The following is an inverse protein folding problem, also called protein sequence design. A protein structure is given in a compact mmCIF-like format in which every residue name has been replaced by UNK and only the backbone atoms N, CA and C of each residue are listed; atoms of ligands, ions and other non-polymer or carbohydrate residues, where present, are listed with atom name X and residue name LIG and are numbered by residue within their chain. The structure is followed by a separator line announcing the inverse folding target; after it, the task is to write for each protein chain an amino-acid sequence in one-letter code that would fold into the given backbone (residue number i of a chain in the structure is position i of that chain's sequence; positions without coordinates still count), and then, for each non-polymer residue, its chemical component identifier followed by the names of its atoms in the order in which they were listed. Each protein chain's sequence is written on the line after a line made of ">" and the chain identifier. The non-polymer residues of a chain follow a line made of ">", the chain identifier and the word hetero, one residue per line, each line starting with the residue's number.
data_IF_838449126838
#
_entry.id   IF_838449126838
#
_cell.length_a   1.000
_cell.length_b   1.000
_cell.length_c   1.000
_cell.angle_alpha   90.00
_cell.angle_beta   90.00
_cell.angle_gamma   90.00
#
_symmetry.space_group_name_H-M   'P 1'
#
loop_
_entity.id
_entity.type
_entity.pdbx_description
1 polymer ?
#
# COMPACT_ATOMS: atom_id res chain seq x y z
N UNK A 1 -10.57 -19.29 22.20
CA UNK A 1 -11.61 -19.65 23.21
C UNK A 1 -12.47 -19.67 23.40
N UNK A 2 -13.56 -19.97 22.55
CA UNK A 2 -15.12 -20.40 22.34
C UNK A 2 -15.36 -20.24 23.64
N UNK A 3 -15.92 -19.19 24.56
CA UNK A 3 -16.47 -19.33 25.56
C UNK A 3 -18.33 -19.51 25.03
N UNK A 4 -18.49 -20.87 25.92
CA UNK A 4 -20.19 -21.22 26.18
C UNK A 4 -21.30 -19.66 26.24
N UNK A 5 -22.36 -20.02 25.37
CA UNK A 5 -23.23 -18.71 25.48
C UNK A 5 -23.99 -18.70 26.82
N UNK A 6 -23.83 -20.14 27.68
CA UNK A 6 -24.88 -19.81 28.81
C UNK A 6 -24.33 -18.70 29.94
N UNK A 7 -23.41 -18.13 29.51
CA UNK A 7 -22.46 -17.51 30.69
C UNK A 7 -22.86 -16.03 30.40
N UNK A 8 -24.10 -15.63 29.84
CA UNK A 8 -24.39 -14.02 29.68
C UNK A 8 -25.56 -13.98 29.83
N UNK A 9 -26.24 -12.43 30.63
CA UNK A 9 -26.70 -12.01 30.83
C UNK A 9 -27.88 -11.80 29.79
N UNK A 10 -29.45 -11.73 29.89
CA UNK A 10 -30.53 -11.51 28.81
C UNK A 10 -30.18 -10.74 27.89
N UNK A 11 -29.57 -9.45 28.72
CA UNK A 11 -29.15 -7.76 28.12
C UNK A 11 -28.00 -7.67 27.57
N UNK A 12 -26.83 -8.66 27.89
CA UNK A 12 -25.86 -8.63 27.38
C UNK A 12 -26.20 -8.91 25.86
N UNK A 13 -26.85 -10.79 25.69
CA UNK A 13 -27.39 -10.99 24.22
C UNK A 13 -27.86 -10.25 23.60
N UNK A 14 -29.29 -9.30 23.76
CA UNK A 14 -29.51 -8.66 23.38
C UNK A 14 -28.67 -7.55 22.93
N UNK A 15 -27.58 -7.18 23.74
CA UNK A 15 -26.32 -5.69 22.97
C UNK A 15 -25.39 -6.62 22.36
N UNK A 16 -25.21 -7.89 22.00
CA UNK A 16 -24.33 -8.37 20.91
C UNK A 16 -25.26 -8.40 19.70
N UNK A 17 -26.37 -8.90 19.77
CA UNK A 17 -26.87 -8.91 18.56
C UNK A 17 -27.59 -8.12 17.94
N UNK A 18 -27.78 -6.59 18.72
CA UNK A 18 -27.60 -5.41 17.95
C UNK A 18 -26.78 -5.26 17.35
N UNK A 19 -25.28 -5.51 18.08
CA UNK A 19 -24.23 -4.97 17.52
C UNK A 19 -23.60 -6.04 16.65
N UNK A 20 -24.14 -6.91 16.06
CA UNK A 20 -24.37 -8.17 15.10
C UNK A 20 -25.15 -7.45 13.61
N UNK A 21 -26.36 -7.55 14.32
CA UNK A 21 -27.31 -6.56 13.11
C UNK A 21 -26.47 -5.08 12.43
N UNK A 22 -26.35 -3.93 13.40
CA UNK A 22 -25.50 -3.00 12.69
C UNK A 22 -24.17 -3.37 12.19
N UNK A 23 -23.34 -4.48 12.29
CA UNK A 23 -22.14 -4.54 11.34
C UNK A 23 -22.97 -5.20 10.09
N UNK A 24 -23.87 -5.98 9.96
CA UNK A 24 -24.22 -6.49 9.08
C UNK A 24 -24.91 -5.35 7.98
N UNK A 25 -25.68 -4.30 8.98
CA UNK A 25 -26.45 -3.51 7.84
C UNK A 25 -25.28 -2.56 7.24
N UNK A 26 -24.01 -2.50 8.00
CA UNK A 26 -22.81 -1.51 7.38
C UNK A 26 -22.50 -2.16 6.40
N UNK A 27 -22.32 -3.86 6.37
CA UNK A 27 -21.85 -4.44 5.25
C UNK A 27 -22.84 -4.64 4.26
N UNK A 28 -23.82 -4.07 4.30
CA UNK A 28 -24.53 -4.76 3.60
C UNK A 28 -24.86 -2.90 2.83
N UNK A 29 -24.94 -2.19 3.59
CA UNK A 29 -24.88 -0.96 2.67
C UNK A 29 -23.78 -0.74 2.22
N UNK A 30 -22.39 -1.05 2.69
CA UNK A 30 -20.83 -1.06 1.77
C UNK A 30 -21.07 -1.26 0.46
N UNK A 31 -21.80 -2.41 0.58
CA UNK A 31 -21.73 -3.53 -1.03
C UNK A 31 -22.87 -2.85 -1.88
N UNK A 32 -24.32 -2.58 -1.59
CA UNK A 32 -25.00 -1.44 -1.91
C UNK A 32 -24.80 -0.50 -2.24
N UNK A 33 -23.59 0.18 -1.81
CA UNK A 33 -23.21 1.59 -2.58
C UNK A 33 -22.18 1.25 -4.09
N UNK A 34 -21.39 0.11 -3.75
CA UNK A 34 -20.38 -0.11 -4.86
C UNK A 34 -21.59 -0.80 -5.98
N UNK A 35 -22.53 -1.24 -5.59
CA UNK A 35 -23.54 -2.11 -6.37
C UNK A 35 -24.39 -0.94 -7.46
N UNK A 36 -24.81 0.14 -6.42
CA UNK A 36 -25.28 1.27 -7.09
C UNK A 36 -24.35 2.21 -7.82
N UNK A 37 -23.00 2.01 -8.01
CA UNK A 37 -22.32 2.72 -8.54
C UNK A 37 -22.11 2.09 -10.07
N UNK A 38 -21.73 0.74 -9.34
CA UNK A 38 -21.81 0.00 -10.91
C UNK A 38 -22.74 -0.06 -11.75
N UNK A 39 -23.85 -0.18 -11.34
CA UNK A 39 -25.38 -0.38 -12.13
C UNK A 39 -25.46 0.89 -13.04
N UNK A 40 -25.10 1.79 -12.11
CA UNK A 40 -25.40 3.39 -12.72
C UNK A 40 -24.37 3.84 -13.77
N UNK A 41 -23.42 3.53 -13.87
CA UNK A 41 -21.86 3.17 -14.60
C UNK A 41 -22.97 2.47 -15.88
N UNK A 42 -22.86 1.17 -15.41
CA UNK A 42 -23.56 0.15 -16.43
C UNK A 42 -24.93 1.06 -17.36
N UNK A 43 -26.02 1.33 -16.70
CA UNK A 43 -26.99 2.30 -17.07
C UNK A 43 -26.81 3.25 -18.15
N UNK A 44 -25.95 3.95 -18.05
CA UNK A 44 -25.98 5.15 -18.08
C UNK A 44 -24.82 4.96 -19.68
N UNK A 45 -24.14 4.06 -19.57
CA UNK A 45 -23.31 3.42 -20.72
C UNK A 45 -24.35 2.80 -21.62
N UNK A 46 -24.98 2.04 -21.35
CA UNK A 46 -26.72 1.41 -22.49
C UNK A 46 -27.18 2.12 -22.42
N UNK A 47 -27.70 2.88 -22.22
CA UNK A 47 -28.64 4.27 -22.77
C UNK A 47 -28.06 5.51 -23.68
N UNK A 48 -26.45 5.06 -23.54
CA UNK A 48 -25.54 6.02 -24.65
C UNK A 48 -25.48 7.56 -24.11
N UNK A 49 -25.97 7.91 -23.19
CA UNK A 49 -25.51 9.15 -21.99
C UNK A 49 -23.94 9.10 -22.32
N UNK A 50 -23.63 7.78 -21.86
CA UNK A 50 -21.91 8.13 -21.91
C UNK A 50 -21.08 7.54 -22.94
N UNK A 51 -20.57 7.85 -23.56
CA UNK A 51 -19.55 6.76 -25.12
C UNK A 51 -18.88 6.22 -24.55
N UNK A 52 -19.51 5.21 -24.81
CA UNK A 52 -18.67 3.58 -24.39
C UNK A 52 -17.33 3.48 -25.02
N UNK A 53 -17.04 4.24 -26.12
CA UNK A 53 -15.73 4.17 -26.82
C UNK A 53 -14.60 5.26 -25.57
N UNK A 54 -15.46 5.72 -25.20
CA UNK A 54 -14.19 6.71 -24.36
C UNK A 54 -14.32 6.27 -23.00
N UNK A 55 -15.37 5.95 -22.67
CA UNK A 55 -15.49 5.27 -20.70
C UNK A 55 -15.35 4.00 -20.46
N UNK A 56 -15.67 3.27 -21.51
CA UNK A 56 -16.02 1.09 -21.22
C UNK A 56 -16.87 1.20 -20.37
N UNK A 57 -17.16 -0.05 -20.15
CA UNK A 57 -18.43 -0.40 -19.19
C UNK A 57 -18.11 -1.35 -18.11
N UNK A 58 -18.80 -2.03 -17.58
CA UNK A 58 -18.30 -2.91 -16.29
C UNK A 58 -18.62 -4.01 -16.98
N UNK A 59 -19.42 -4.32 -17.67
CA UNK A 59 -19.58 -5.68 -18.02
C UNK A 59 -18.36 -5.91 -19.71
N UNK A 60 -18.05 -5.16 -20.53
CA UNK A 60 -16.82 -4.88 -21.41
C UNK A 60 -15.57 -4.98 -20.33
N UNK A 61 -15.42 -3.75 -19.36
CA UNK A 61 -14.25 -4.77 -18.98
C UNK A 61 -13.86 -6.35 -18.23
N UNK A 62 -15.01 -6.85 -17.56
CA UNK A 62 -15.33 -8.34 -17.26
C UNK A 62 -14.83 -8.82 -18.74
N UNK A 63 -15.47 -8.87 -19.19
CA UNK A 63 -14.82 -9.47 -20.71
C UNK A 63 -13.88 -9.50 -21.30
N UNK A 64 -12.78 -8.28 -21.16
CA UNK A 64 -11.98 -7.79 -21.48
C UNK A 64 -10.54 -8.86 -20.48
N UNK A 65 -11.25 -8.51 -19.23
CA UNK A 65 -10.18 -9.42 -18.56
C UNK A 65 -10.27 -10.53 -18.26
N UNK A 66 -11.40 -11.39 -19.15
CA UNK A 66 -11.31 -13.23 -19.46
C UNK A 66 -10.97 -12.99 -20.69
N UNK A 67 -10.90 -12.16 -21.83
CA UNK A 67 -9.96 -12.62 -22.91
C UNK A 67 -8.59 -12.35 -22.90
N UNK A 68 -7.96 -11.11 -21.95
CA UNK A 68 -6.18 -11.05 -21.42
C UNK A 68 -5.71 -12.18 -20.62
N UNK A 69 -6.86 -12.96 -19.83
CA UNK A 69 -6.46 -14.44 -19.14
C UNK A 69 -6.44 -15.42 -19.71
N UNK A 70 -7.47 -15.57 -20.79
CA UNK A 70 -7.31 -17.00 -22.05
C UNK A 70 -6.08 -16.81 -22.70
N UNK A 71 -5.54 -15.72 -23.01
CA UNK A 71 -4.61 -15.36 -24.16
C UNK A 71 -3.26 -15.55 -23.60
N UNK A 72 -3.65 -15.99 -21.82
CA UNK A 72 -1.99 -15.84 -20.74
C UNK A 72 -1.66 -14.58 -21.30
N UNK A 73 -1.62 -13.70 -21.36
CA UNK A 73 -1.29 -12.10 -21.71
C UNK A 73 -0.95 -11.83 -19.78
N UNK A 74 -2.40 -11.83 -19.58
CA UNK A 74 -2.45 -11.07 -18.16
C UNK A 74 -1.29 -11.83 -17.10
N UNK A 75 -1.71 -12.95 -17.05
CA UNK A 75 -0.82 -13.72 -16.12
C UNK A 75 0.75 -12.93 -16.16
N UNK A 76 0.78 -13.02 -17.46
CA UNK A 76 2.58 -12.39 -17.93
C UNK A 76 2.92 -10.55 -17.33
N UNK A 77 2.02 -10.28 -17.76
CA UNK A 77 1.59 -8.64 -17.14
C UNK A 77 1.88 -8.66 -15.43
N UNK A 78 1.04 -9.13 -15.34
CA UNK A 78 0.68 -9.19 -13.75
C UNK A 78 2.12 -9.51 -13.17
N UNK A 79 2.82 -10.98 -13.53
CA UNK A 79 4.23 -11.68 -12.77
C UNK A 79 5.06 -10.28 -12.58
N UNK A 80 4.87 -9.31 -13.55
CA UNK A 80 6.48 -8.31 -13.77
C UNK A 80 5.96 -7.15 -12.92
N UNK A 81 4.54 -6.98 -12.54
CA UNK A 81 4.31 -5.70 -12.13
C UNK A 81 4.76 -5.74 -10.25
N UNK A 82 4.44 -7.48 -10.28
CA UNK A 82 4.21 -7.98 -8.69
C UNK A 82 5.79 -8.12 -8.37
N UNK A 83 6.21 -8.94 -9.50
CA UNK A 83 7.81 -8.57 -8.80
C UNK A 83 8.40 -7.03 -8.96
N UNK A 84 8.14 -6.17 -9.74
CA UNK A 84 8.89 -4.55 -9.39
C UNK A 84 8.36 -4.05 -8.14
N UNK A 85 6.91 -4.29 -7.72
CA UNK A 85 6.51 -3.61 -6.58
C UNK A 85 6.55 -4.57 -5.59
N UNK A 86 6.53 -5.52 -4.89
CA UNK A 86 7.04 -6.45 -4.05
C UNK A 86 8.74 -6.14 -4.02
N UNK A 87 9.45 -6.47 -5.11
CA UNK A 87 10.78 -5.68 -4.55
C UNK A 87 11.07 -4.32 -4.13
N UNK A 88 10.51 -3.50 -4.80
CA UNK A 88 10.79 -2.21 -4.44
C UNK A 88 9.72 -2.10 -2.99
N UNK A 89 8.90 -2.38 -2.55
CA UNK A 89 8.58 -2.22 -1.30
C UNK A 89 9.38 -2.86 -0.23
N UNK A 90 9.82 -4.42 -0.13
CA UNK A 90 10.73 -4.65 0.58
C UNK A 90 12.34 -3.63 0.61
N UNK A 91 12.72 -3.40 -0.73
CA UNK A 91 14.21 -2.53 -0.61
C UNK A 91 13.39 -1.65 0.31
N UNK A 92 12.53 -0.45 -0.18
CA UNK A 92 12.37 0.52 0.42
C UNK A 92 11.89 0.62 2.31
N UNK A 93 10.91 -0.51 2.39
CA UNK A 93 11.07 -1.08 3.72
C UNK A 93 11.99 -1.06 4.73
N UNK A 94 12.96 -2.15 4.15
CA UNK A 94 14.11 -2.50 4.78
C UNK A 94 14.99 -1.00 5.22
N UNK A 95 15.67 -0.48 3.81
CA UNK A 95 16.27 0.83 4.04
C UNK A 95 15.57 1.88 4.93
N UNK A 96 14.57 2.06 4.66
CA UNK A 96 13.89 3.06 5.51
C UNK A 96 13.86 3.19 6.65
N UNK A 97 13.63 1.39 7.30
CA UNK A 97 13.63 1.27 8.56
C UNK A 97 14.98 1.39 9.56
N UNK A 98 16.33 1.04 8.37
CA UNK A 98 17.76 1.19 9.01
C UNK A 98 17.76 2.20 8.72
N UNK A 99 17.53 3.20 8.02
CA UNK A 99 17.97 4.51 8.09
C UNK A 99 17.14 5.53 9.25
N UNK A 100 16.20 5.50 9.74
CA UNK A 100 15.66 5.13 10.48
C UNK A 100 15.87 5.12 12.37
N UNK A 101 16.78 3.98 12.16
CA UNK A 101 17.14 3.43 13.49
C UNK A 101 18.83 4.12 13.39
N UNK A 102 19.40 4.65 12.78
CA UNK A 102 20.58 5.06 12.30
C UNK A 102 20.40 6.47 12.90
N UNK A 103 19.35 7.43 12.38
CA UNK A 103 19.20 8.67 13.20
C UNK A 103 18.30 8.22 14.21
N UNK A 104 17.63 7.56 15.03
CA UNK A 104 17.22 7.78 16.02
C UNK A 104 18.58 7.13 17.21
N UNK A 105 19.31 6.56 16.59
CA UNK A 105 20.91 6.27 17.44
C UNK A 105 21.54 7.47 17.62
N UNK A 106 21.51 8.35 16.78
CA UNK A 106 22.34 9.92 16.58
C UNK A 106 21.98 10.96 16.63
N UNK A 107 21.76 11.25 17.75
CA UNK A 107 20.66 13.22 17.65
C UNK A 107 21.26 13.69 16.49
N UNK A 108 22.97 13.75 16.54
CA UNK A 108 23.75 14.55 15.64
C UNK A 108 23.13 14.49 14.24
N UNK A 109 23.43 12.79 14.30
CA UNK A 109 23.05 12.84 12.55
C UNK A 109 21.82 13.20 12.40
N UNK A 110 21.06 12.80 13.08
CA UNK A 110 19.30 13.47 12.73
C UNK A 110 19.17 15.10 12.60
N UNK A 111 19.81 15.62 13.62
CA UNK A 111 20.16 17.20 13.49
C UNK A 111 20.41 17.27 11.94
N UNK A 112 21.64 17.02 11.50
CA UNK A 112 22.30 17.54 10.25
C UNK A 112 21.08 17.12 8.92
N UNK A 113 20.87 15.28 9.39
CA UNK A 113 20.27 15.18 8.08
C UNK A 113 18.42 15.77 7.89
N UNK A 114 17.90 15.72 8.94
CA UNK A 114 16.62 16.90 8.86
C UNK A 114 16.14 17.56 7.60
N UNK A 115 16.79 18.52 7.55
CA UNK A 115 16.56 19.38 6.76
C UNK A 115 16.56 19.05 4.84
N UNK A 116 17.46 17.66 5.14
CA UNK A 116 17.68 17.24 3.73
C UNK A 116 16.81 16.28 3.33
N UNK A 117 15.91 15.57 4.40
CA UNK A 117 14.85 14.37 4.74
C UNK A 117 13.72 15.61 4.25
N UNK A 118 13.35 16.92 5.10
CA UNK A 118 11.91 17.38 4.83
C UNK A 118 12.30 17.90 2.84
N UNK A 119 13.80 18.31 2.65
CA UNK A 119 13.79 18.60 1.50
C UNK A 119 13.48 17.29 0.06
N UNK A 120 14.23 15.86 0.31
CA UNK A 120 13.83 15.08 0.02
C UNK A 120 12.10 14.63 -0.26
N UNK A 121 11.47 14.72 0.99
CA UNK A 121 10.20 14.38 0.89
C UNK A 121 9.06 15.62 0.01
N UNK A 122 9.84 16.70 -0.34
CA UNK A 122 9.21 17.78 -0.79
C UNK A 122 9.06 17.60 -2.49
N UNK A 123 10.16 16.80 -2.45
CA UNK A 123 10.66 16.37 -4.22
C UNK A 123 9.40 15.74 -4.94
N UNK A 124 9.27 16.15 -6.04
CA UNK A 124 8.27 15.88 -7.40
C UNK A 124 8.75 14.25 -7.43
N UNK A 125 8.68 13.15 -6.90
CA UNK A 125 9.69 12.36 -7.38
C UNK A 125 9.67 11.35 -8.58
N UNK A 126 8.72 12.08 -8.73
CA UNK A 126 8.14 11.10 -10.57
C UNK A 126 8.54 12.17 -11.46
N UNK A 127 9.10 13.35 -11.20
CA UNK A 127 9.94 13.94 -12.22
C UNK A 127 11.53 13.56 -12.44
N UNK A 128 11.62 12.75 -11.22
CA UNK A 128 13.03 12.33 -11.69
C UNK A 128 13.36 11.06 -12.45
N UNK A 129 11.88 10.43 -12.92
CA UNK A 129 11.78 9.44 -14.08
C UNK A 129 13.17 9.25 -15.30
N UNK A 130 12.90 10.17 -15.74
CA UNK A 130 13.70 10.75 -16.97
C UNK A 130 15.17 10.02 -16.57
N UNK A 131 15.72 11.34 -15.09
CA UNK A 131 16.91 10.97 -15.29
C UNK A 131 17.40 9.37 -14.63
N UNK A 132 16.57 8.64 -14.10
CA UNK A 132 16.44 7.64 -13.22
C UNK A 132 16.70 6.56 -14.73
N UNK A 133 15.75 6.58 -16.01
CA UNK A 133 15.60 5.78 -16.62
C UNK A 133 17.82 5.92 -17.91
N UNK A 134 18.13 7.21 -17.71
CA UNK A 134 19.11 7.36 -18.00
C UNK A 134 20.32 6.62 -16.93
N UNK A 135 20.00 6.61 -16.41
CA UNK A 135 20.92 6.04 -15.26
C UNK A 135 21.29 4.35 -15.47
N UNK A 136 20.04 3.63 -15.53
CA UNK A 136 19.85 2.23 -15.67
C UNK A 136 18.95 1.34 -16.47
N UNK A 137 18.97 2.67 -17.45
CA UNK A 137 18.27 2.23 -19.01
C UNK A 137 16.69 1.69 -18.76
N UNK A 138 15.69 1.71 -19.67
CA UNK A 138 14.34 1.25 -19.84
C UNK A 138 14.53 -0.60 -19.64
N UNK A 139 14.65 -0.78 -17.89
CA UNK A 139 14.74 -1.89 -17.60
C UNK A 139 13.37 -2.13 -16.41
N UNK A 140 13.12 -3.31 -16.03
CA UNK A 140 12.73 -3.45 -14.14
C UNK A 140 13.07 -2.53 -13.63
N UNK A 141 15.21 -2.73 -13.53
CA UNK A 141 15.60 -2.12 -12.44
C UNK A 141 15.04 -0.45 -12.37
N UNK A 142 14.62 0.52 -13.54
CA UNK A 142 14.65 1.54 -13.42
C UNK A 142 13.66 1.73 -12.52
N UNK A 143 12.33 1.18 -12.90
CA UNK A 143 10.96 0.49 -12.21
C UNK A 143 11.28 0.48 -10.71
N UNK A 144 11.64 -0.55 -10.42
CA UNK A 144 11.98 -0.76 -8.95
C UNK A 144 12.90 0.04 -8.23
N UNK A 145 13.62 0.72 -8.52
CA UNK A 145 14.40 1.84 -8.15
C UNK A 145 13.42 3.59 -8.36
N UNK A 146 12.53 3.79 -8.95
CA UNK A 146 11.42 4.38 -8.90
C UNK A 146 10.27 3.95 -7.58
N UNK A 147 10.00 3.12 -6.99
CA UNK A 147 9.43 2.86 -5.94
C UNK A 147 9.81 2.38 -4.83
N UNK A 148 11.09 2.16 -5.13
CA UNK A 148 12.16 2.42 -3.52
C UNK A 148 12.24 3.54 -3.53
N UNK A 149 12.73 4.94 -4.55
CA UNK A 149 12.78 6.37 -4.49
C UNK A 149 11.63 6.80 -3.64
N UNK A 150 10.06 6.51 -4.07
CA UNK A 150 9.17 6.94 -3.29
C UNK A 150 8.91 6.19 -2.27
N UNK A 151 9.33 5.19 -1.87
CA UNK A 151 8.90 4.47 -0.60
C UNK A 151 9.61 5.02 0.81
N UNK A 152 11.00 4.89 0.19
CA UNK A 152 11.93 4.89 1.28
C UNK A 152 11.84 6.40 2.28
N UNK A 153 11.78 7.02 1.91
CA UNK A 153 11.50 8.59 2.45
C UNK A 153 10.18 8.76 3.14
N UNK A 154 9.71 8.26 2.82
CA UNK A 154 8.01 8.01 3.70
C UNK A 154 8.01 6.94 4.55
N UNK A 155 8.74 5.56 4.59
CA UNK A 155 9.24 4.84 5.00
C UNK A 155 10.25 4.89 6.89
N UNK A 156 11.27 6.07 5.88
CA UNK A 156 11.89 6.71 7.28
C UNK A 156 11.58 7.06 8.07
N UNK A 157 10.55 8.63 7.42
CA UNK A 157 9.76 9.18 8.32
C UNK A 157 8.95 8.90 9.38
N UNK A 158 8.13 7.79 9.11
CA UNK A 158 7.44 7.07 9.37
C UNK A 158 7.93 6.41 11.41
N UNK A 159 8.98 5.51 10.10
CA UNK A 159 9.41 4.83 11.40
C UNK A 159 10.83 5.77 12.34
N UNK A 160 10.98 6.74 11.82
CA UNK A 160 11.77 7.20 12.79
C UNK A 160 10.45 8.28 13.72
N UNK A 161 9.58 9.16 13.55
CA UNK A 161 8.52 9.34 13.82
C UNK A 161 8.35 8.42 15.21
N UNK A 162 7.83 7.02 14.72
CA UNK A 162 7.65 5.96 15.21
C UNK A 162 8.47 5.70 16.91
N UNK A 163 9.86 5.74 16.30
CA UNK A 163 10.95 5.24 17.04
C UNK A 163 10.57 6.51 18.92
N UNK A 164 10.78 8.27 17.71
CA UNK A 164 10.96 8.79 18.60
C UNK A 164 9.47 9.62 19.87
N UNK A 165 8.51 8.65 19.18
CA UNK A 165 7.25 8.83 20.45
C UNK A 165 7.18 7.97 21.45
N UNK A 166 8.28 7.26 21.61
CA UNK A 166 8.45 6.16 22.84
C UNK A 166 8.08 7.24 23.74
N UNK A 167 7.90 6.98 25.05
CA UNK A 167 7.80 7.30 25.90
C UNK A 167 8.88 7.74 26.81
N UNK A 168 9.04 9.25 27.07
CA UNK A 168 10.40 9.71 27.58
C UNK A 168 10.34 9.62 29.18
N UNK A 169 9.52 9.43 30.17
CA UNK A 169 9.67 8.53 31.41
C UNK A 169 10.02 7.06 31.54
N UNK A 170 9.44 6.39 30.68
CA UNK A 170 9.52 4.93 30.23
C UNK A 170 11.56 5.05 30.43
N UNK A 171 11.69 5.79 29.03
CA UNK A 171 13.20 6.01 29.28
C UNK A 171 14.27 5.93 30.15
N UNK A 172 13.88 6.86 30.52
CA UNK A 172 14.35 7.24 32.12
C UNK A 172 14.28 6.42 33.04
N UNK A 173 13.55 5.84 33.27
CA UNK A 173 12.95 4.63 34.13
C UNK A 173 13.81 3.49 33.54
N UNK A 174 14.66 2.81 32.76
CA UNK A 174 15.43 2.21 32.12
C UNK A 174 16.71 2.65 32.40
N UNK A 175 16.72 3.64 32.47
CA UNK A 175 18.52 4.11 32.53
C UNK A 175 18.77 4.95 33.65
N UNK A 176 17.89 4.34 34.60
CA UNK A 176 17.87 4.66 36.40
C UNK A 176 18.13 3.60 36.69
N UNK A 177 17.64 2.60 35.99
CA UNK A 177 17.81 0.78 36.64
C UNK A 177 19.25 0.34 35.56
N UNK A 178 20.18 1.67 35.13
CA UNK A 178 21.29 1.09 34.73
C UNK A 178 21.77 0.44 33.00
N UNK A 179 19.68 0.64 31.97
CA UNK A 179 20.47 -0.16 30.82
C UNK A 179 20.86 1.05 30.18
N UNK A 180 22.07 0.07 29.29
CA UNK A 180 22.44 0.60 28.32
C UNK A 180 21.91 0.99 27.02
N UNK A 181 21.62 2.15 25.67
CA UNK A 181 21.52 2.60 24.73
C UNK A 181 20.90 1.56 23.66
N UNK A 182 21.61 0.08 23.96
CA UNK A 182 21.12 -0.94 22.88
C UNK A 182 20.18 -1.89 23.83
N UNK A 183 19.80 -1.55 24.83
CA UNK A 183 18.85 -2.46 26.19
C UNK A 183 17.85 -1.57 25.59
N UNK A 184 17.83 -0.25 26.40
CA UNK A 184 16.42 0.53 25.79
C UNK A 184 16.09 0.47 24.56
N UNK A 185 16.60 0.45 23.27
CA UNK A 185 16.33 -0.02 22.04
C UNK A 185 15.43 -1.00 21.74
N UNK A 186 16.31 -1.93 22.05
CA UNK A 186 16.02 -3.24 22.19
C UNK A 186 14.46 -4.06 22.82
N UNK A 187 14.82 -3.28 23.97
CA UNK A 187 13.51 -3.92 25.19
C UNK A 187 12.46 -2.47 25.07
N UNK A 188 12.20 -1.47 24.98
CA UNK A 188 11.66 -0.55 24.76
C UNK A 188 10.82 0.20 23.54
N UNK A 189 11.66 0.80 22.95
CA UNK A 189 11.81 1.38 21.46
C UNK A 189 10.88 0.73 20.67
N UNK A 190 11.79 -0.54 19.91
CA UNK A 190 11.38 -1.01 18.75
C UNK A 190 10.17 -2.10 19.70
N UNK A 191 10.20 -2.80 20.60
CA UNK A 191 8.65 -3.19 21.07
C UNK A 191 6.99 -1.87 20.80
N UNK A 192 7.74 -0.88 21.51
CA UNK A 192 6.23 0.34 21.82
C UNK A 192 6.35 0.50 20.41
N UNK A 193 7.49 0.66 19.06
CA UNK A 193 7.24 1.14 17.71
C UNK A 193 6.75 -0.13 16.41
N UNK A 194 6.12 -1.09 17.14
CA UNK A 194 5.65 -2.09 16.31
C UNK A 194 4.30 -1.63 15.64
N UNK A 195 3.21 -1.07 15.99
CA UNK A 195 2.38 -0.40 15.75
C UNK A 195 2.34 0.63 14.19
N UNK A 196 3.39 1.23 14.59
CA UNK A 196 3.84 2.34 14.07
C UNK A 196 4.30 1.88 12.62
N UNK A 197 5.17 0.71 12.91
CA UNK A 197 6.11 -0.20 12.10
C UNK A 197 4.71 -0.90 10.88
N UNK A 198 3.60 -1.31 11.79
CA UNK A 198 2.70 -1.70 10.72
C UNK A 198 2.02 -0.65 9.68
N UNK A 199 1.77 0.08 10.34
CA UNK A 199 0.94 1.74 9.51
C UNK A 199 2.22 1.92 8.40
N UNK A 200 3.73 2.23 8.61
CA UNK A 200 3.99 1.95 7.77
C UNK A 200 4.48 0.88 6.61
N UNK A 201 3.74 -0.10 6.65
CA UNK A 201 3.72 -1.48 6.17
C UNK A 201 2.82 -1.46 5.25
N UNK A 202 1.68 -0.48 5.64
CA UNK A 202 0.28 -0.17 4.99
C UNK A 202 0.50 0.73 3.93
N UNK A 203 1.25 1.50 4.56
CA UNK A 203 1.29 2.65 3.68
C UNK A 203 2.33 2.83 2.19
N UNK A 204 3.37 2.18 3.22
CA UNK A 204 4.71 1.36 1.89
C UNK A 204 4.13 1.12 0.86
N UNK A 205 3.08 -0.08 1.10
CA UNK A 205 2.22 -0.96 -0.08
C UNK A 205 1.64 0.19 -1.05
N UNK A 206 0.88 1.44 -0.19
CA UNK A 206 0.81 2.32 -1.69
C UNK A 206 1.92 2.67 -2.15
N UNK A 207 2.53 3.18 -1.57
CA UNK A 207 3.98 3.86 -1.99
C UNK A 207 4.35 3.27 -2.90
N UNK A 208 4.89 2.11 -2.96
CA UNK A 208 5.31 1.16 -4.20
C UNK A 208 4.71 0.98 -5.23
N UNK A 209 2.94 0.60 -5.05
CA UNK A 209 2.31 0.69 -6.25
C UNK A 209 2.07 2.05 -6.91
N UNK A 210 2.18 2.92 -6.57
CA UNK A 210 2.54 4.57 -6.97
C UNK A 210 4.01 4.03 -8.07
N UNK A 211 4.70 3.88 -7.40
CA UNK A 211 6.46 4.37 -7.93
C UNK A 211 6.48 3.24 -8.64
N UNK A 212 5.86 1.96 -8.83
CA UNK A 212 6.05 0.56 -9.77
C UNK A 212 5.01 1.33 -11.15
N UNK A 213 4.05 1.74 -11.01
CA UNK A 213 2.98 2.01 -12.03
C UNK A 213 3.92 2.99 -12.54
N UNK A 214 4.14 4.11 -12.04
CA UNK A 214 4.45 6.11 -12.65
C UNK A 214 6.49 4.76 -13.40
N UNK A 215 6.73 4.27 -12.63
CA UNK A 215 7.85 3.78 -13.39
C UNK A 215 7.71 2.82 -14.70
N UNK A 216 6.41 1.71 -14.92
CA UNK A 216 6.10 1.40 -16.14
C UNK A 216 5.57 1.96 -17.11
N UNK A 217 4.78 3.38 -16.52
CA UNK A 217 4.28 4.45 -17.66
C UNK A 217 5.27 4.88 -18.65
N UNK A 218 6.68 5.03 -17.70
CA UNK A 218 7.74 5.69 -18.20
C UNK A 218 8.95 4.79 -19.33
N UNK A 219 8.52 3.37 -18.95
CA UNK A 219 9.74 2.70 -19.62
C UNK A 219 9.29 1.43 -19.98
N UNK A 220 8.40 0.79 -19.21
CA UNK A 220 8.36 -0.55 -19.48
C UNK A 220 7.43 -1.25 -20.92
N UNK A 221 7.92 -2.14 -21.04
CA UNK A 221 7.54 -2.93 -22.55
C UNK A 221 6.72 -3.91 -21.66
N UNK A 222 6.56 -4.21 -20.73
CA UNK A 222 5.36 -5.16 -19.77
C UNK A 222 4.94 -4.92 -18.68
N UNK A 223 3.76 -5.50 -18.02
CA UNK A 223 3.52 -5.07 -16.68
C UNK A 223 2.08 -4.21 -16.99
N UNK A 224 1.22 -4.24 -15.94
CA UNK A 224 -0.14 -3.67 -16.15
C UNK A 224 -0.24 -2.82 -16.37
N UNK A 225 0.90 -1.26 -15.96
CA UNK A 225 0.95 -0.09 -15.88
C UNK A 225 1.60 0.45 -17.58
N UNK A 226 2.38 -0.56 -17.99
CA UNK A 226 2.36 -0.70 -20.23
C UNK A 226 1.30 -0.90 -20.22
N UNK A 227 -0.03 -1.65 -19.76
CA UNK A 227 -0.98 -2.24 -20.57
C UNK A 227 -1.32 -0.61 -20.25
N UNK A 228 -2.32 0.09 -19.40
CA UNK A 228 -2.63 0.99 -19.08
C UNK A 228 -1.98 1.91 -20.41
N UNK A 229 -0.81 2.58 -20.69
CA UNK A 229 -0.35 3.37 -21.28
C UNK A 229 -0.40 2.95 -22.84
N UNK A 230 -0.27 1.64 -23.37
CA UNK A 230 -0.68 1.40 -24.44
C UNK A 230 -1.99 1.19 -24.74
N UNK A 231 -2.85 0.67 -23.71
CA UNK A 231 -4.62 0.93 -23.93
C UNK A 231 -4.87 2.34 -24.16
N UNK A 232 -4.57 3.00 -23.52
CA UNK A 232 -4.60 4.71 -24.03
C UNK A 232 -4.16 5.39 -25.49
N UNK A 233 -2.79 4.63 -25.55
CA UNK A 233 -2.24 5.00 -27.05
C UNK A 233 -2.74 4.70 -28.30
N UNK A 234 -3.72 3.59 -28.04
CA UNK A 234 -3.88 2.75 -29.05
C UNK A 234 -6.18 2.72 -28.81
N UNK A 235 -6.55 3.88 -28.04
CA UNK A 235 -7.73 3.75 -27.91
C UNK A 235 -8.52 2.67 -28.19
N UNK A 236 -7.78 1.83 -26.71
CA UNK A 236 -8.85 0.58 -26.06
C UNK A 236 -9.12 0.99 -24.56
N UNK A 237 -9.75 1.53 -24.31
CA UNK A 237 -10.15 2.34 -22.91
C UNK A 237 -10.58 0.93 -22.38
N UNK A 238 -11.16 0.11 -22.64
CA UNK A 238 -12.05 -1.28 -22.04
C UNK A 238 -10.25 -1.98 -21.69
N UNK A 239 -9.37 -1.93 -22.17
CA UNK A 239 -8.17 -2.38 -21.89
C UNK A 239 -7.04 -1.50 -20.27
N UNK A 240 -7.30 -0.29 -20.78
CA UNK A 240 -6.98 0.29 -19.51
C UNK A 240 -7.36 0.17 -18.59
N UNK A 241 -8.85 0.27 -18.36
CA UNK A 241 -10.03 0.12 -17.25
C UNK A 241 -9.48 -1.30 -16.90
N UNK A 242 -9.74 -2.53 -17.28
CA UNK A 242 -9.43 -3.80 -16.99
C UNK A 242 -8.07 -3.62 -15.98
N UNK A 243 -7.13 -3.37 -17.05
CA UNK A 243 -5.54 -3.20 -16.48
C UNK A 243 -5.56 -2.70 -15.10
N UNK A 244 -6.82 -1.58 -14.90
CA UNK A 244 -6.80 -0.81 -13.46
C UNK A 244 -7.48 -1.35 -12.28
N UNK A 245 -8.60 -2.52 -13.07
CA UNK A 245 -9.45 -2.88 -12.00
C UNK A 245 -8.31 -4.02 -11.48
N UNK A 246 -7.71 -4.92 -12.04
CA UNK A 246 -6.64 -5.98 -11.76
C UNK A 246 -5.66 -4.93 -11.00
N UNK A 247 -5.01 -4.28 -11.19
CA UNK A 247 -4.41 -3.37 -10.23
C UNK A 247 -5.14 -3.24 -8.92
N UNK A 248 -5.92 -2.46 -8.75
CA UNK A 248 -6.96 -2.36 -7.39
C UNK A 248 -7.02 -3.89 -7.29
N UNK A 249 -7.23 -4.60 -7.47
CA UNK A 249 -7.76 -6.11 -6.75
C UNK A 249 -6.46 -6.36 -6.27
N UNK A 250 -5.23 -6.37 -6.90
CA UNK A 250 -3.83 -6.97 -6.22
C UNK A 250 -3.20 -5.96 -5.44
N UNK A 251 -3.09 -4.87 -5.35
CA UNK A 251 -3.46 -3.55 -3.93
C UNK A 251 -4.08 -3.79 -2.65
N UNK A 252 -5.59 -4.18 -3.12
CA UNK A 252 -6.44 -4.52 -2.04
C UNK A 252 -5.71 -6.14 -1.40
N UNK A 253 -5.74 -6.92 -2.40
CA UNK A 253 -4.85 -8.17 -1.70
C UNK A 253 -3.35 -8.15 -0.94
N UNK A 254 -2.74 -7.07 -1.58
CA UNK A 254 -1.17 -6.80 -0.78
C UNK A 254 -1.65 -6.07 0.42
N UNK A 255 -2.71 -4.91 0.70
CA UNK A 255 -2.97 -4.38 1.66
C UNK A 255 -3.93 -5.42 3.02
N UNK A 256 -4.47 -6.43 2.40
CA UNK A 256 -5.29 -7.52 3.07
C UNK A 256 -3.74 -7.95 3.72
N UNK A 257 -3.32 -8.51 3.29
CA UNK A 257 -1.93 -9.67 3.68
C UNK A 257 -1.45 -8.70 5.11
N UNK A 258 -1.12 -7.64 4.81
CA UNK A 258 -0.68 -6.78 5.83
C UNK A 258 -1.45 -6.52 7.13
N UNK A 259 -2.73 -6.37 6.93
CA UNK A 259 -3.99 -6.17 7.90
C UNK A 259 -3.93 -7.61 8.03
N UNK A 260 -4.12 -8.93 7.81
CA UNK A 260 -4.26 -9.94 8.84
C UNK A 260 -2.93 -10.35 9.90
N UNK A 261 -1.98 -9.66 9.22
CA UNK A 261 -0.56 -9.95 9.89
C UNK A 261 -0.84 -8.77 11.20
N UNK A 262 -1.26 -7.81 10.87
CA UNK A 262 -1.69 -6.57 12.31
C UNK A 262 -2.36 -7.20 13.12
N UNK A 263 -3.60 -7.96 12.90
CA UNK A 263 -4.60 -8.63 13.78
C UNK A 263 -3.87 -9.85 14.21
N UNK A 264 -3.09 -10.02 13.72
CA UNK A 264 -1.84 -11.47 14.78
C UNK A 264 -1.39 -11.48 15.60
N UNK A 265 -0.47 -9.86 15.36
CA UNK A 265 0.66 -9.18 16.53
C UNK A 265 -0.10 -8.14 17.45
N UNK A 266 -0.95 -7.17 17.10
CA UNK A 266 -2.12 -6.90 18.14
C UNK A 266 -3.20 -7.36 19.12
N UNK A 267 -3.15 -8.64 18.77
CA UNK A 267 -3.50 -9.37 20.13
C UNK A 267 -2.67 -9.57 21.23
N UNK A 268 -1.63 -9.39 21.01
CA UNK A 268 -0.57 -9.50 22.18
C UNK A 268 -0.04 -8.75 22.78
#
# INVERSE_FOLDING_TARGET
>A
MKRNPTYYSPTHLQYIRKIKKENALVIILRFSILFFILLTWELLAYFNVIDSFISSYPSEIAVTIFNLFKENNLLYHLSITLYETILGFLIATVFGYLFALALWWSKRLRRVLEPYIVVLNSLPKIALGPIIIVWFGSSSKSIVFMAVLIGIIVSLIMMLNGFLATDKNKILLLESMGANKFQILQKLVIPSSIPTFISMLKTGVGMAWIGSIMGEYLVSKAGLGYLIVYGGQVFKLDLVMASTVVLCVLATLMYAIIAIIEKKISKY
#
